data_IF_519458993609
#
_entry.id   IF_519458993609
#
_cell.length_a   1.000
_cell.length_b   1.000
_cell.length_c   1.000
_cell.angle_alpha   90.00
_cell.angle_beta   90.00
_cell.angle_gamma   90.00
#
_symmetry.space_group_name_H-M   'P 1'
#
loop_
_entity.id
_entity.type
_entity.pdbx_description
1 polymer ?
#
# COMPACT_ATOMS: atom_id res chain seq x y z
N UNK A 1 -22.44 -26.28 50.27
CA UNK A 1 -21.13 -26.80 49.21
C UNK A 1 -22.11 -26.48 47.89
N UNK A 2 -22.92 -27.37 47.17
CA UNK A 2 -23.06 -27.22 45.79
C UNK A 2 -24.03 -25.80 45.42
N UNK A 3 -24.63 -25.70 46.70
CA UNK A 3 -25.22 -24.29 46.19
C UNK A 3 -24.10 -22.41 46.96
N UNK A 4 -23.57 -22.58 47.26
CA UNK A 4 -22.57 -21.77 47.56
C UNK A 4 -21.18 -21.79 46.71
N UNK A 5 -21.06 -22.93 45.96
CA UNK A 5 -20.00 -23.04 44.95
C UNK A 5 -20.60 -22.07 43.56
N UNK A 6 -22.02 -22.20 43.47
CA UNK A 6 -23.06 -21.31 42.64
C UNK A 6 -23.16 -20.30 42.70
N UNK A 7 -23.18 -19.67 43.98
CA UNK A 7 -23.63 -18.44 44.41
C UNK A 7 -22.50 -17.04 44.08
N UNK A 8 -21.18 -18.02 44.67
CA UNK A 8 -19.67 -17.41 44.18
C UNK A 8 -19.62 -17.15 43.09
N UNK A 9 -19.76 -18.18 42.19
CA UNK A 9 -19.46 -18.44 40.59
C UNK A 9 -20.25 -17.58 40.11
N UNK A 10 -21.72 -17.12 40.27
CA UNK A 10 -22.49 -15.84 40.06
C UNK A 10 -21.72 -14.72 40.07
N UNK A 11 -21.41 -14.39 42.02
CA UNK A 11 -21.12 -13.18 41.92
C UNK A 11 -19.80 -13.19 41.57
N UNK A 12 -18.95 -13.75 40.71
CA UNK A 12 -17.61 -13.49 40.21
C UNK A 12 -18.02 -13.48 38.67
N UNK A 13 -18.63 -13.60 37.89
CA UNK A 13 -18.91 -13.16 37.07
C UNK A 13 -19.58 -11.95 36.44
N UNK A 14 -20.46 -11.74 37.64
CA UNK A 14 -20.79 -10.17 37.37
C UNK A 14 -19.63 -9.25 38.11
N UNK A 15 -18.97 -9.29 38.50
CA UNK A 15 -17.65 -8.74 38.77
C UNK A 15 -16.91 -8.30 37.44
N UNK A 16 -17.08 -9.53 36.92
CA UNK A 16 -16.09 -9.46 35.66
C UNK A 16 -16.71 -8.81 34.94
N UNK A 17 -17.80 -9.04 34.42
CA UNK A 17 -18.71 -8.27 33.28
C UNK A 17 -18.43 -6.51 33.59
N UNK A 18 -18.72 -6.23 35.12
CA UNK A 18 -18.60 -4.93 35.38
C UNK A 18 -17.21 -4.33 35.33
N UNK A 19 -16.04 -5.45 35.72
CA UNK A 19 -14.85 -4.27 35.24
C UNK A 19 -14.68 -4.50 33.60
N UNK A 20 -15.37 -5.59 32.75
CA UNK A 20 -15.34 -5.21 31.29
C UNK A 20 -15.85 -4.07 31.03
N UNK A 21 -17.35 -3.59 31.51
CA UNK A 21 -17.99 -2.54 31.20
C UNK A 21 -17.38 -1.32 31.67
N UNK A 22 -16.37 -1.32 32.68
CA UNK A 22 -15.74 -0.29 33.23
C UNK A 22 -14.88 0.47 32.44
N UNK A 23 -13.86 -0.62 31.82
CA UNK A 23 -12.40 -0.77 31.13
C UNK A 23 -13.24 0.09 29.66
N UNK A 24 -13.89 -0.26 29.31
CA UNK A 24 -14.76 0.47 28.11
C UNK A 24 -15.80 1.97 28.24
N UNK A 25 -15.76 1.92 29.20
CA UNK A 25 -16.38 3.30 29.87
C UNK A 25 -15.30 4.86 30.30
N UNK A 26 -13.94 3.85 30.69
CA UNK A 26 -12.85 4.25 31.14
C UNK A 26 -13.48 4.90 32.65
N UNK A 27 -13.95 4.48 33.72
CA UNK A 27 -14.43 4.72 34.93
C UNK A 27 -13.18 4.30 35.43
N UNK A 28 -12.08 4.52 35.72
CA UNK A 28 -10.59 4.31 36.31
C UNK A 28 -11.40 4.41 37.96
N UNK A 29 -12.17 5.28 38.53
CA UNK A 29 -12.92 4.75 40.13
C UNK A 29 -13.49 3.44 40.49
N UNK A 30 -14.12 3.45 38.90
CA UNK A 30 -14.89 2.09 39.30
C UNK A 30 -14.01 0.80 38.99
N UNK A 31 -12.85 0.95 37.96
CA UNK A 31 -11.54 0.04 38.11
C UNK A 31 -10.83 -0.23 39.13
N UNK A 32 -10.82 1.12 39.88
CA UNK A 32 -9.62 0.85 41.00
C UNK A 32 -10.57 -0.07 42.24
N UNK A 33 -12.18 0.21 42.71
CA UNK A 33 -13.14 0.19 43.37
C UNK A 33 -13.12 -1.92 43.00
N UNK A 34 -13.51 -2.26 41.82
CA UNK A 34 -13.54 -3.73 41.85
C UNK A 34 -12.48 -4.48 41.64
N UNK A 35 -10.82 -3.84 41.22
CA UNK A 35 -10.10 -4.00 41.53
C UNK A 35 -9.62 -4.40 43.18
N UNK A 36 -9.67 -3.48 43.45
CA UNK A 36 -9.50 -3.82 45.22
C UNK A 36 -10.55 -5.13 45.98
N UNK A 37 -11.45 -5.81 45.58
CA UNK A 37 -12.39 -6.72 45.77
C UNK A 37 -11.39 -7.87 45.10
N UNK A 38 -11.09 -8.75 46.48
CA UNK A 38 -10.36 -9.88 46.08
C UNK A 38 -10.79 -10.98 45.32
N UNK A 39 -11.85 -10.76 44.28
CA UNK A 39 -13.04 -11.45 43.48
C UNK A 39 -12.08 -11.67 42.06
N UNK A 40 -11.14 -10.22 41.41
CA UNK A 40 -10.82 -10.16 40.25
C UNK A 40 -9.32 -10.95 40.59
N UNK A 41 -8.61 -12.13 39.47
CA UNK A 41 -7.59 -12.45 39.47
C UNK A 41 -6.92 -11.71 38.62
N UNK A 42 -5.52 -11.80 38.93
CA UNK A 42 -4.67 -11.09 37.81
C UNK A 42 -5.14 -11.53 36.43
N UNK A 43 -5.11 -13.26 35.74
CA UNK A 43 -5.68 -13.48 34.94
C UNK A 43 -6.80 -12.65 33.81
N UNK A 44 -7.89 -12.35 35.10
CA UNK A 44 -8.79 -11.29 34.76
C UNK A 44 -8.77 -9.89 33.94
N UNK A 45 -7.56 -9.66 35.12
CA UNK A 45 -7.30 -8.00 34.96
C UNK A 45 -6.41 -7.88 33.23
N UNK A 46 -5.87 -9.09 32.89
CA UNK A 46 -5.33 -9.68 31.74
C UNK A 46 -5.96 -9.80 30.46
N UNK A 47 -7.32 -10.10 30.67
CA UNK A 47 -7.81 -9.95 29.88
C UNK A 47 -8.93 -8.77 29.54
N UNK A 48 -9.11 -8.14 30.41
CA UNK A 48 -9.53 -6.53 30.20
C UNK A 48 -8.36 -5.43 29.70
N UNK A 49 -6.95 -5.91 29.21
CA UNK A 49 -6.04 -4.82 28.84
C UNK A 49 -6.58 -4.37 27.10
N UNK A 50 -7.21 -5.01 26.70
CA UNK A 50 -7.52 -5.29 25.48
C UNK A 50 -8.56 -3.93 25.39
N UNK A 51 -9.66 -3.88 26.61
CA UNK A 51 -10.87 -3.18 26.95
C UNK A 51 -10.58 -1.52 27.61
N UNK A 52 -9.51 -1.81 27.99
CA UNK A 52 -8.88 -0.29 28.90
C UNK A 52 -8.28 0.52 27.46
N UNK A 53 -7.86 -0.27 26.57
CA UNK A 53 -6.88 1.00 25.59
C UNK A 53 -7.73 1.87 24.77
N UNK A 54 -7.27 3.14 24.33
CA UNK A 54 -5.76 3.31 24.60
C UNK A 54 -5.45 4.44 26.14
N UNK A 55 -6.43 4.08 27.07
CA UNK A 55 -6.44 5.05 28.37
C UNK A 55 -5.45 4.06 29.53
N UNK A 56 -4.14 5.09 29.00
CA UNK A 56 -3.12 4.65 30.42
C UNK A 56 -3.52 4.49 31.78
N UNK A 57 -3.91 5.23 32.09
CA UNK A 57 -4.66 4.91 33.42
C UNK A 57 -5.44 4.05 33.97
N UNK A 58 -6.45 3.61 32.88
CA UNK A 58 -7.17 2.40 33.06
C UNK A 58 -6.23 1.22 33.11
N UNK A 59 -5.10 1.27 31.83
CA UNK A 59 -4.35 -0.03 31.80
C UNK A 59 -3.62 0.12 33.07
N UNK A 60 -2.81 1.19 33.55
CA UNK A 60 -2.19 1.25 34.85
C UNK A 60 -2.95 0.26 35.99
N UNK A 61 -4.07 0.83 36.13
CA UNK A 61 -4.59 -0.01 37.33
C UNK A 61 -4.59 -1.49 37.32
N UNK A 62 -5.04 -1.97 35.90
CA UNK A 62 -4.89 -3.46 35.70
C UNK A 62 -3.66 -3.99 35.96
N UNK A 63 -2.73 -3.23 35.00
CA UNK A 63 -1.07 -3.43 35.04
C UNK A 63 -1.00 -3.76 37.04
N UNK A 64 -1.05 -3.35 37.61
CA UNK A 64 -0.75 -2.94 39.27
C UNK A 64 -1.54 -3.67 39.77
N UNK A 65 -2.62 -4.10 39.30
CA UNK A 65 -3.15 -5.67 40.30
C UNK A 65 -2.65 -6.87 39.56
N UNK A 66 -1.56 -6.55 38.53
CA UNK A 66 -0.86 -7.92 38.16
C UNK A 66 -1.10 -8.45 37.15
N UNK A 67 -2.23 -7.94 36.14
CA UNK A 67 -2.61 -7.79 34.88
C UNK A 67 -1.02 -8.22 34.05
N UNK A 68 -0.87 -9.65 33.44
CA UNK A 68 0.62 -9.79 32.15
C UNK A 68 0.44 -8.89 31.20
N UNK A 69 1.46 -7.92 30.89
CA UNK A 69 1.14 -6.90 30.00
C UNK A 69 1.92 -7.73 28.77
N UNK A 70 2.26 -9.03 28.37
CA UNK A 70 2.32 -9.65 27.41
C UNK A 70 1.28 -10.66 26.80
N UNK A 71 0.02 -10.99 27.65
CA UNK A 71 -1.13 -11.33 27.20
C UNK A 71 -1.62 -10.06 26.53
N UNK A 72 -1.50 -9.22 26.37
CA UNK A 72 -1.62 -8.07 25.47
C UNK A 72 -0.68 -8.51 24.05
N UNK A 73 -1.03 -9.45 23.37
CA UNK A 73 -0.51 -10.19 22.12
C UNK A 73 -0.63 -9.37 20.90
N UNK A 74 -2.03 -8.33 20.95
CA UNK A 74 -2.09 -7.75 19.54
C UNK A 74 -1.67 -6.15 19.90
N UNK A 75 -0.25 -6.66 19.26
CA UNK A 75 0.21 -5.17 18.31
C UNK A 75 -0.52 -4.02 17.57
N UNK A 76 -2.01 -4.91 17.28
CA UNK A 76 -2.62 -4.44 17.17
C UNK A 76 -3.29 -2.87 17.70
N UNK A 77 -3.27 -3.26 19.20
CA UNK A 77 -3.89 -2.39 20.28
C UNK A 77 -2.48 -1.13 20.50
N UNK A 78 -1.86 -1.74 20.40
CA UNK A 78 -0.14 -0.49 20.94
C UNK A 78 0.16 0.53 19.31
N UNK A 79 -1.28 0.58 18.38
CA UNK A 79 -0.76 1.54 17.38
C UNK A 79 -0.99 2.98 18.05
N UNK A 80 -0.44 3.39 17.43
CA UNK A 80 -0.05 5.76 17.77
C UNK A 80 -0.28 5.72 18.81
N UNK A 81 -0.02 5.14 20.34
CA UNK A 81 0.34 5.93 21.58
C UNK A 81 1.64 5.07 22.05
N UNK A 82 2.96 5.99 21.93
CA UNK A 82 4.39 5.51 22.78
C UNK A 82 3.86 5.21 24.42
N UNK A 83 3.27 6.71 24.62
CA UNK A 83 2.79 6.47 26.33
C UNK A 83 2.35 4.90 26.72
N UNK A 84 1.41 4.07 25.96
CA UNK A 84 0.74 2.86 26.13
C UNK A 84 2.31 2.19 26.57
N UNK A 85 3.14 1.84 25.04
CA UNK A 85 4.26 0.88 25.08
C UNK A 85 5.02 1.32 25.75
N UNK A 86 5.34 2.46 26.80
CA UNK A 86 6.42 2.59 27.50
C UNK A 86 5.66 1.86 29.14
N UNK A 87 4.61 2.09 29.14
CA UNK A 87 3.42 1.66 30.16
C UNK A 87 3.66 0.04 30.09
N UNK A 88 3.45 -0.43 29.22
CA UNK A 88 4.05 -1.83 29.24
C UNK A 88 5.30 -2.43 29.57
N UNK A 89 6.00 -1.96 28.91
CA UNK A 89 7.55 -1.85 28.92
C UNK A 89 7.80 -1.71 30.92
N UNK A 90 6.89 -0.67 31.22
CA UNK A 90 7.39 -0.15 32.68
C UNK A 90 7.04 -1.83 33.50
N UNK A 91 6.10 -2.30 33.18
CA UNK A 91 5.47 -3.84 34.17
C UNK A 91 5.82 -5.36 33.74
N UNK A 92 6.86 -4.97 32.12
CA UNK A 92 7.96 -6.35 32.06
C UNK A 92 7.58 -6.73 30.68
N UNK A 93 6.87 -5.78 29.71
CA UNK A 93 6.30 -6.11 27.88
C UNK A 93 7.91 -6.61 27.50
N UNK A 94 8.50 -7.18 26.64
CA UNK A 94 9.70 -7.85 26.50
C UNK A 94 8.84 -7.33 24.62
N UNK A 95 9.14 -5.92 24.31
CA UNK A 95 9.61 -5.26 23.17
C UNK A 95 10.57 -5.71 22.71
N UNK A 96 11.39 -6.26 22.68
CA UNK A 96 12.13 -6.44 21.60
C UNK A 96 11.98 -7.79 20.84
N UNK A 97 10.92 -8.52 21.10
CA UNK A 97 10.24 -9.55 20.33
C UNK A 97 9.20 -8.84 19.96
N UNK A 98 8.56 -7.89 20.03
CA UNK A 98 7.55 -7.40 19.14
C UNK A 98 7.63 -5.84 18.86
N UNK A 99 8.16 -5.35 19.13
CA UNK A 99 8.41 -3.56 18.84
C UNK A 99 8.67 -3.43 17.17
N UNK A 100 9.37 -4.40 16.29
CA UNK A 100 9.52 -4.14 15.31
C UNK A 100 8.15 -4.26 14.25
N UNK A 101 7.13 -4.81 14.80
CA UNK A 101 5.84 -5.02 14.48
C UNK A 101 5.31 -3.17 14.67
N UNK A 102 5.71 -2.35 14.85
CA UNK A 102 5.10 -1.11 15.43
C UNK A 102 5.42 -0.04 15.08
N UNK A 103 6.89 -0.55 14.77
CA UNK A 103 7.71 0.75 13.91
C UNK A 103 7.12 1.58 12.69
N UNK A 104 6.80 0.82 11.76
CA UNK A 104 6.08 1.77 11.03
C UNK A 104 4.57 2.65 11.22
N UNK A 105 4.41 2.26 12.49
CA UNK A 105 2.92 2.97 13.28
C UNK A 105 3.65 4.73 13.69
N UNK A 106 4.87 4.70 13.96
CA UNK A 106 5.67 5.88 15.06
C UNK A 106 6.53 6.67 13.72
N UNK A 107 6.57 6.19 11.93
CA UNK A 107 6.94 6.89 11.17
C UNK A 107 6.79 7.73 10.93
N UNK A 108 6.41 9.04 11.82
CA UNK A 108 6.50 10.47 11.82
C UNK A 108 6.46 10.83 13.26
N UNK A 109 7.25 10.15 14.08
CA UNK A 109 7.33 10.22 15.10
C UNK A 109 9.08 10.26 15.92
N UNK A 110 9.97 10.70 15.83
CA UNK A 110 10.94 10.77 15.78
C UNK A 110 11.50 10.10 17.37
N UNK A 111 11.06 11.13 18.41
CA UNK A 111 11.41 10.64 19.57
C UNK A 111 10.37 9.21 20.11
N UNK A 112 9.42 8.36 19.32
CA UNK A 112 9.12 7.24 19.73
C UNK A 112 10.04 6.10 18.97
N UNK A 113 10.64 6.69 17.65
CA UNK A 113 11.27 6.01 17.40
C UNK A 113 12.65 5.36 17.91
N UNK A 114 13.16 6.60 18.47
CA UNK A 114 14.19 6.67 19.30
C UNK A 114 14.06 5.86 20.38
N UNK A 115 12.88 6.05 21.25
CA UNK A 115 13.09 5.28 22.23
C UNK A 115 12.69 3.87 22.19
N UNK A 116 12.18 3.46 21.00
CA UNK A 116 12.14 2.18 20.52
C UNK A 116 13.22 1.59 20.48
N UNK A 117 14.04 1.85 19.65
CA UNK A 117 15.54 1.69 19.13
C UNK A 117 16.54 1.52 20.22
N UNK A 118 16.40 2.49 21.46
CA UNK A 118 17.22 2.38 22.39
C UNK A 118 16.96 1.34 23.27
N UNK A 119 15.30 0.57 23.10
CA UNK A 119 15.31 -0.33 23.99
C UNK A 119 15.38 -1.60 23.35
N UNK A 120 16.13 -1.94 22.47
CA UNK A 120 16.63 -3.07 21.63
C UNK A 120 15.39 -3.49 20.59
N UNK A 121 14.82 -2.47 20.20
CA UNK A 121 13.95 -3.00 18.69
C UNK A 121 14.75 -3.22 17.58
N UNK A 122 14.53 -3.67 17.07
CA UNK A 122 15.01 -4.14 15.99
C UNK A 122 15.17 -3.44 14.76
N UNK A 123 15.37 -2.39 13.84
CA UNK A 123 15.06 -1.79 12.71
C UNK A 123 15.17 -2.34 11.33
N UNK A 124 15.93 -3.74 11.38
CA UNK A 124 16.05 -4.16 10.46
C UNK A 124 14.90 -5.81 10.18
N UNK A 125 14.13 -6.22 11.19
CA UNK A 125 13.12 -6.87 11.07
C UNK A 125 11.72 -7.02 10.36
N UNK A 126 11.06 -7.55 9.63
CA UNK A 126 9.65 -7.16 8.89
C UNK A 126 8.77 -7.54 9.51
N UNK A 127 7.83 -7.11 9.01
CA UNK A 127 6.52 -7.29 9.73
C UNK A 127 5.84 -8.58 9.99
N UNK A 128 6.28 -9.49 8.80
CA UNK A 128 5.66 -10.65 8.18
C UNK A 128 5.54 -11.82 9.73
N UNK A 129 5.41 -11.59 10.51
CA UNK A 129 5.39 -12.52 11.83
C UNK A 129 3.79 -11.87 12.45
N UNK A 130 2.78 -11.24 12.11
CA UNK A 130 1.70 -11.03 12.60
C UNK A 130 0.95 -12.72 12.57
N UNK A 131 1.15 -13.61 13.23
CA UNK A 131 1.00 -15.04 13.42
C UNK A 131 0.87 -15.22 15.10
N UNK A 132 0.05 -14.79 15.75
CA UNK A 132 -0.38 -14.80 17.27
C UNK A 132 -1.05 -16.49 17.32
N UNK A 133 -1.29 -17.40 16.03
CA UNK A 133 -2.23 -18.29 15.95
C UNK A 133 -1.25 -19.50 15.47
N UNK A 134 -0.23 -19.37 14.70
CA UNK A 134 0.48 -20.53 13.98
C UNK A 134 -0.19 -20.45 12.46
N UNK A 135 -1.41 -20.22 11.98
CA UNK A 135 -2.14 -19.81 10.88
C UNK A 135 -1.59 -18.70 10.30
N UNK A 136 -0.79 -18.47 9.53
CA UNK A 136 -0.47 -17.11 8.32
C UNK A 136 -2.18 -16.49 8.20
N UNK A 137 -1.98 -15.09 8.98
CA UNK A 137 -2.89 -14.62 7.56
C UNK A 137 -3.27 -14.62 6.66
N UNK A 138 -4.27 -15.18 6.15
CA UNK A 138 -4.68 -15.34 4.80
C UNK A 138 -4.83 -14.04 4.41
N UNK A 139 -3.72 -13.38 3.93
CA UNK A 139 -3.52 -12.05 3.13
C UNK A 139 -2.10 -12.30 2.47
N UNK A 140 -1.65 -11.08 1.92
CA UNK A 140 -0.48 -10.79 1.00
C UNK A 140 0.50 -10.54 1.98
N UNK A 141 1.92 -10.76 1.98
CA UNK A 141 2.75 -10.60 3.29
C UNK A 141 3.35 -9.50 2.12
N UNK A 142 3.81 -8.72 2.95
CA UNK A 142 5.02 -7.27 2.70
C UNK A 142 6.29 -7.57 3.57
N UNK A 143 7.16 -8.26 3.06
CA UNK A 143 8.09 -8.35 3.56
C UNK A 143 9.22 -7.21 3.42
N UNK A 144 8.85 -6.02 3.24
CA UNK A 144 8.98 -4.89 2.97
C UNK A 144 9.67 -4.21 4.25
N UNK A 145 10.76 -3.05 4.82
CA UNK A 145 10.42 -2.64 5.97
C UNK A 145 9.65 -1.25 6.29
N UNK A 146 8.33 -1.49 6.56
CA UNK A 146 7.47 -0.19 6.60
C UNK A 146 7.54 0.75 7.19
N UNK A 147 8.12 0.49 7.97
CA UNK A 147 9.11 1.98 8.49
C UNK A 147 9.50 3.04 7.79
N UNK A 148 10.65 2.89 7.21
CA UNK A 148 11.38 2.76 5.92
C UNK A 148 10.38 3.69 4.55
N UNK A 149 9.42 2.59 4.00
CA UNK A 149 8.54 2.58 3.39
C UNK A 149 7.95 4.45 4.18
N UNK A 150 7.03 4.44 4.93
CA UNK A 150 5.97 4.86 5.17
C UNK A 150 6.97 6.77 5.79
N UNK A 151 8.21 6.96 6.28
CA UNK A 151 9.39 7.52 6.01
C UNK A 151 9.17 8.58 4.64
N UNK A 152 10.06 7.76 4.12
CA UNK A 152 9.60 7.82 2.65
C UNK A 152 8.23 8.53 1.71
N UNK A 153 7.45 8.12 2.03
CA UNK A 153 6.04 8.65 1.73
C UNK A 153 5.49 9.89 2.56
N UNK A 154 5.95 10.27 3.23
CA UNK A 154 5.96 11.49 3.85
C UNK A 154 7.32 12.64 3.33
N UNK A 155 8.84 11.78 2.51
CA UNK A 155 9.95 12.65 2.05
C UNK A 155 10.73 13.06 3.24
N UNK A 156 10.61 12.19 4.36
CA UNK A 156 11.55 12.96 5.66
C UNK A 156 13.03 12.15 5.67
N UNK A 157 13.39 13.08 4.83
CA UNK A 157 15.28 12.30 4.72
C UNK A 157 15.36 12.18 6.04
N UNK A 158 15.40 13.10 7.02
CA UNK A 158 16.67 13.26 7.77
C UNK A 158 15.86 11.74 9.13
N UNK A 159 14.82 11.67 9.02
CA UNK A 159 14.14 10.66 9.36
C UNK A 159 14.85 9.55 9.38
N UNK A 160 14.19 9.18 7.58
CA UNK A 160 14.68 8.38 7.07
C UNK A 160 16.24 7.30 7.05
N UNK A 161 17.06 8.74 7.34
CA UNK A 161 18.50 8.40 7.23
C UNK A 161 19.37 7.93 8.50
N UNK A 162 18.23 8.86 9.85
CA UNK A 162 18.14 8.07 10.87
C UNK A 162 18.11 6.80 11.11
N UNK A 163 17.09 6.74 10.58
CA UNK A 163 16.65 4.97 10.94
C UNK A 163 17.92 4.30 10.29
N UNK A 164 18.31 4.80 9.22
CA UNK A 164 19.69 3.74 8.64
C UNK A 164 20.63 3.72 9.13
N UNK A 165 20.71 4.82 10.04
CA UNK A 165 21.84 4.67 10.61
C UNK A 165 21.93 3.93 11.66
N UNK A 166 20.29 3.80 12.40
CA UNK A 166 20.11 2.53 13.33
C UNK A 166 20.04 1.52 13.00
N UNK A 167 20.48 0.84 11.85
CA UNK A 167 20.65 -0.31 11.01
C UNK A 167 19.17 -0.91 10.63
N UNK A 168 18.66 -0.24 9.69
CA UNK A 168 17.59 -0.49 9.05
C UNK A 168 18.30 -0.52 7.95
N UNK A 169 18.13 -1.63 6.96
CA UNK A 169 18.49 -1.75 5.40
C UNK A 169 17.51 -0.93 3.98
N UNK A 170 17.98 0.16 3.32
CA UNK A 170 17.11 1.09 2.70
C UNK A 170 16.49 -0.36 1.75
N UNK A 171 18.02 -1.15 1.16
CA UNK A 171 17.28 -2.34 0.02
C UNK A 171 16.65 -3.59 0.34
N UNK A 172 16.39 -3.35 1.78
CA UNK A 172 14.99 -4.52 1.79
C UNK A 172 13.79 -3.46 2.33
N UNK A 173 13.51 -2.56 1.42
CA UNK A 173 12.45 -1.41 1.93
C UNK A 173 12.08 -0.98 0.66
N UNK A 174 10.56 -0.83 0.11
CA UNK A 174 9.99 -0.56 -0.85
C UNK A 174 9.67 1.55 -1.16
N UNK A 175 11.17 1.95 -0.22
CA UNK A 175 11.17 3.55 -0.22
C UNK A 175 10.95 3.52 -1.47
N UNK A 176 12.13 3.53 -2.64
CA UNK A 176 11.79 4.17 -3.88
C UNK A 176 10.25 4.36 -4.26
N UNK A 177 9.48 3.68 -4.50
CA UNK A 177 7.95 2.94 -4.67
C UNK A 177 7.36 3.94 -3.86
N UNK A 178 7.47 3.88 -2.76
CA UNK A 178 6.46 5.12 -1.51
C UNK A 178 6.86 6.03 -1.95
N UNK A 179 8.06 6.99 -2.10
CA UNK A 179 8.55 8.09 -2.00
C UNK A 179 7.31 8.96 -3.40
N UNK A 180 6.60 8.30 -3.98
CA UNK A 180 5.78 8.82 -4.73
C UNK A 180 4.61 9.28 -4.25
N UNK A 181 4.30 8.56 -2.85
CA UNK A 181 3.17 8.60 -2.50
C UNK A 181 3.19 10.40 -1.31
N UNK A 182 3.97 11.06 -1.30
CA UNK A 182 4.00 11.88 -1.13
C UNK A 182 3.35 13.11 -1.69
N UNK A 183 2.78 13.97 -1.20
CA UNK A 183 1.92 14.83 -1.35
C UNK A 183 2.47 15.95 -1.51
N UNK A 184 3.63 16.07 -1.63
CA UNK A 184 4.32 17.48 -1.14
C UNK A 184 5.36 16.98 -2.77
N UNK A 185 5.41 17.75 -3.53
CA UNK A 185 6.47 17.42 -4.91
C UNK A 185 7.79 17.89 -4.67
N UNK A 186 8.12 18.58 -4.08
CA UNK A 186 9.39 19.15 -3.65
C UNK A 186 10.58 18.34 -2.39
N UNK A 187 9.14 17.49 -2.04
CA UNK A 187 9.71 16.66 -0.85
C UNK A 187 9.81 14.98 -1.52
N UNK A 188 8.83 14.79 -2.61
CA UNK A 188 8.84 14.03 -2.93
C UNK A 188 9.90 13.25 -4.25
N UNK A 189 10.19 14.60 -4.72
CA UNK A 189 11.68 14.57 -6.06
C UNK A 189 12.71 14.70 -4.84
N UNK A 190 12.81 15.53 -3.96
CA UNK A 190 14.18 15.49 -3.14
C UNK A 190 14.40 13.56 -2.21
N UNK A 191 13.46 12.84 -1.85
CA UNK A 191 13.64 12.00 -1.24
C UNK A 191 14.10 10.60 -2.56
N UNK A 192 13.06 11.11 -4.00
CA UNK A 192 13.95 10.13 -4.61
C UNK A 192 15.41 10.30 -5.61
N UNK A 193 15.84 11.62 -4.81
CA UNK A 193 16.97 11.85 -5.48
C UNK A 193 18.31 11.34 -4.49
N UNK A 194 17.65 11.01 -3.17
CA UNK A 194 18.20 10.95 -2.01
C UNK A 194 18.42 9.82 -1.66
N UNK A 195 17.42 8.61 -2.46
CA UNK A 195 17.81 7.26 -2.57
C UNK A 195 18.12 6.52 -3.76
N UNK A 196 18.30 7.28 -4.66
CA UNK A 196 19.37 7.42 -5.77
C UNK A 196 20.22 7.25 -5.12
N UNK A 197 20.65 8.51 -4.90
CA UNK A 197 22.02 9.11 -4.36
C UNK A 197 23.58 8.59 -3.26
N UNK A 198 22.33 8.71 -2.63
CA UNK A 198 22.78 8.22 -1.26
C UNK A 198 22.79 6.88 -0.82
N UNK A 199 21.62 6.33 -1.17
CA UNK A 199 21.74 4.95 -0.97
C UNK A 199 21.46 3.86 -2.18
N UNK A 200 22.19 4.40 -2.91
CA UNK A 200 22.24 3.52 -4.28
C UNK A 200 21.29 2.52 -4.28
N UNK A 201 19.53 2.88 -4.83
CA UNK A 201 18.68 2.07 -4.60
C UNK A 201 18.06 2.00 -6.36
N UNK A 202 18.17 0.57 -6.40
CA UNK A 202 17.97 0.56 -8.18
C UNK A 202 16.48 1.42 -8.58
N UNK A 203 16.91 1.87 -9.65
CA UNK A 203 16.05 2.70 -10.32
C UNK A 203 14.94 2.14 -11.24
N UNK A 204 15.36 0.22 -11.47
CA UNK A 204 14.41 0.17 -12.13
C UNK A 204 13.65 -1.38 -10.80
N UNK A 205 14.08 -1.47 -9.78
CA UNK A 205 13.52 -2.12 -8.64
C UNK A 205 12.11 -2.66 -9.01
N UNK A 206 11.78 -4.14 -8.97
CA UNK A 206 10.94 -4.98 -9.16
C UNK A 206 10.24 -4.98 -7.35
N UNK A 207 9.19 -4.26 -7.08
CA UNK A 207 8.71 -4.16 -6.02
C UNK A 207 8.45 -6.12 -5.48
N UNK A 208 7.83 -6.95 -6.27
CA UNK A 208 7.21 -7.88 -6.28
C UNK A 208 8.15 -9.05 -5.46
N UNK A 209 9.39 -8.58 -5.53
CA UNK A 209 10.45 -9.68 -4.57
C UNK A 209 10.12 -9.39 -3.06
N UNK A 210 9.25 -8.27 -2.74
CA UNK A 210 9.31 -7.84 -1.09
C UNK A 210 7.75 -8.22 -1.26
N UNK A 211 7.27 -8.71 -2.16
CA UNK A 211 5.84 -8.90 -1.94
C UNK A 211 5.13 -10.38 -2.04
N UNK A 212 4.71 -10.74 -0.78
CA UNK A 212 4.39 -12.48 -1.01
C UNK A 212 3.33 -12.63 -1.95
N UNK A 213 3.22 -13.26 -3.11
CA UNK A 213 2.07 -12.86 -4.24
C UNK A 213 1.08 -13.53 -4.27
N UNK A 214 -0.51 -12.85 -3.64
CA UNK A 214 -1.62 -13.04 -4.32
C UNK A 214 -2.71 -12.47 -4.74
N UNK A 215 -1.95 -10.98 -4.93
CA UNK A 215 -2.98 -9.76 -5.76
C UNK A 215 -1.94 -9.30 -6.62
N UNK A 216 -2.77 -8.55 -7.90
CA UNK A 216 -2.08 -7.51 -9.10
C UNK A 216 -2.27 -6.12 -8.38
N UNK A 217 -1.68 -5.37 -7.27
CA UNK A 217 -1.88 -4.55 -6.44
C UNK A 217 -1.68 -3.64 -7.90
N UNK A 218 -2.62 -2.46 -7.62
CA UNK A 218 -2.14 -1.67 -8.82
C UNK A 218 -0.69 -0.84 -8.94
N UNK A 219 0.09 -0.71 -7.66
CA UNK A 219 1.51 -0.51 -7.48
C UNK A 219 2.47 -0.90 -7.38
N UNK A 220 2.21 -2.76 -7.92
CA UNK A 220 2.82 -3.45 -8.53
C UNK A 220 4.28 -3.06 -9.78
N UNK A 221 5.24 -3.51 -9.51
CA UNK A 221 6.43 -3.27 -10.47
C UNK A 221 7.63 -1.97 -10.30
N UNK A 222 7.85 -1.67 -11.44
CA UNK A 222 8.48 -0.33 -10.94
C UNK A 222 8.74 0.86 -10.39
N UNK A 223 8.96 1.87 -9.72
CA UNK A 223 9.33 3.20 -9.07
C UNK A 223 8.49 3.99 -9.90
N UNK A 224 8.50 4.19 -10.95
CA UNK A 224 7.99 4.77 -12.09
C UNK A 224 6.46 4.32 -12.21
N UNK A 225 6.53 3.09 -12.28
CA UNK A 225 5.05 2.84 -12.05
C UNK A 225 4.28 2.85 -11.16
N UNK A 226 4.80 2.81 -9.65
CA UNK A 226 4.07 3.38 -8.63
C UNK A 226 3.82 4.75 -8.49
N UNK A 227 4.89 5.69 -9.63
CA UNK A 227 4.84 7.32 -9.74
C UNK A 227 3.76 7.57 -10.53
N UNK A 228 3.33 7.03 -11.41
CA UNK A 228 1.89 6.92 -12.34
C UNK A 228 0.92 6.27 -11.29
N UNK A 229 0.73 4.94 -10.74
CA UNK A 229 -0.32 4.84 -10.39
C UNK A 229 -0.85 5.58 -8.75
N UNK A 230 -0.10 6.41 -8.09
CA UNK A 230 -0.05 7.44 -7.46
C UNK A 230 0.15 8.77 -8.04
N UNK A 231 -0.14 8.94 -8.73
CA UNK A 231 -0.87 10.37 -10.06
C UNK A 231 0.38 11.60 -9.58
N UNK A 232 1.74 10.98 -9.18
CA UNK A 232 2.01 11.90 -9.25
C UNK A 232 3.41 12.16 -10.12
N UNK A 233 3.19 13.15 -10.31
CA UNK A 233 3.94 13.81 -11.92
C UNK A 233 4.81 14.49 -11.91
N UNK A 234 5.61 15.15 -11.11
CA UNK A 234 6.64 15.33 -10.30
C UNK A 234 7.64 14.43 -10.16
N UNK A 235 7.13 13.29 -9.27
CA UNK A 235 7.70 12.48 -9.14
C UNK A 235 7.94 11.40 -10.41
N UNK A 236 7.22 10.98 -11.69
CA UNK A 236 7.11 10.35 -12.83
C UNK A 236 8.37 11.19 -13.63
N UNK A 237 8.55 12.68 -13.90
CA UNK A 237 9.26 13.18 -14.22
C UNK A 237 10.32 13.21 -13.98
N UNK A 238 10.93 13.37 -12.73
CA UNK A 238 12.06 12.63 -11.91
C UNK A 238 12.79 11.64 -12.10
N UNK A 239 12.16 10.62 -12.31
CA UNK A 239 12.50 9.32 -12.49
C UNK A 239 12.98 9.02 -13.69
N UNK A 240 12.05 9.16 -14.96
CA UNK A 240 12.93 9.68 -16.12
C UNK A 240 13.66 10.48 -16.04
N UNK A 241 14.27 11.65 -15.78
CA UNK A 241 15.19 12.54 -16.02
C UNK A 241 16.24 11.40 -15.39
N UNK A 242 16.40 10.65 -14.57
CA UNK A 242 17.55 9.64 -13.84
C UNK A 242 17.16 8.54 -14.49
N UNK A 243 16.82 8.19 -15.28
CA UNK A 243 16.96 7.33 -16.67
C UNK A 243 15.71 6.12 -16.78
N UNK A 244 15.03 6.82 -15.53
CA UNK A 244 14.03 5.07 -15.72
C UNK A 244 13.29 4.96 -17.50
N UNK A 245 13.05 3.23 -16.95
CA UNK A 245 12.17 2.88 -18.18
C UNK A 245 10.53 2.91 -18.32
N UNK A 246 10.57 4.12 -19.38
CA UNK A 246 8.82 4.55 -19.42
C UNK A 246 8.45 2.93 -20.03
N UNK A 247 8.52 1.97 -20.96
CA UNK A 247 7.95 1.15 -21.09
C UNK A 247 6.90 0.22 -20.26
N UNK A 248 7.37 0.26 -19.10
CA UNK A 248 6.30 -0.82 -18.01
C UNK A 248 5.50 0.21 -17.75
N UNK A 249 5.93 1.75 -17.40
CA UNK A 249 4.45 2.69 -16.96
C UNK A 249 3.41 3.37 -18.11
N UNK A 250 3.61 3.25 -19.34
CA UNK A 250 2.72 3.22 -20.28
C UNK A 250 1.17 2.66 -19.70
N UNK A 251 1.41 1.51 -19.71
CA UNK A 251 0.06 0.51 -19.56
C UNK A 251 -0.57 1.31 -18.69
N UNK A 252 -0.12 1.26 -17.50
CA UNK A 252 -0.58 2.13 -16.25
C UNK A 252 -1.21 3.27 -16.62
N UNK A 253 -0.62 3.86 -17.38
CA UNK A 253 -1.36 5.41 -17.35
C UNK A 253 -3.05 4.93 -18.49
N UNK A 254 -2.86 3.79 -19.20
CA UNK A 254 -3.52 4.15 -20.42
C UNK A 254 -4.61 3.04 -19.33
N UNK A 255 -4.60 2.24 -18.57
CA UNK A 255 -5.72 0.99 -18.45
C UNK A 255 -5.10 1.04 -17.19
N UNK A 256 -5.78 1.29 -16.01
CA UNK A 256 -5.60 0.61 -14.49
C UNK A 256 -7.01 0.41 -14.16
N UNK A 257 -6.95 -1.08 -13.77
CA UNK A 257 -8.19 -1.72 -13.11
C UNK A 257 -8.71 -1.54 -11.73
N UNK A 258 -7.83 -0.55 -11.18
CA UNK A 258 -7.99 -0.02 -9.88
C UNK A 258 -8.66 1.30 -9.80
N UNK A 259 -7.69 2.19 -10.50
CA UNK A 259 -7.96 3.51 -10.27
C UNK A 259 -8.53 4.11 -12.02
N UNK A 260 -9.09 5.23 -12.01
CA UNK A 260 -9.17 6.14 -13.26
C UNK A 260 -7.88 5.82 -13.97
N UNK A 261 -7.48 5.62 -15.56
CA UNK A 261 -6.35 6.03 -16.62
C UNK A 261 -6.14 7.07 -16.02
N UNK A 262 -4.50 7.73 -16.25
CA UNK A 262 -4.23 8.45 -15.85
C UNK A 262 -3.17 9.46 -17.17
N UNK A 263 -3.82 9.65 -18.45
CA UNK A 263 -3.03 10.66 -19.12
C UNK A 263 -2.02 11.33 -19.27
N UNK A 264 -1.97 12.27 -17.95
CA UNK A 264 -1.43 13.32 -17.79
C UNK A 264 -0.11 12.80 -17.87
N UNK A 265 0.52 11.66 -17.20
CA UNK A 265 1.78 10.96 -17.58
C UNK A 265 1.95 10.43 -19.00
N UNK A 266 1.33 10.41 -19.65
CA UNK A 266 1.35 9.65 -21.26
C UNK A 266 2.69 10.35 -21.69
N UNK A 267 2.37 11.86 -22.10
CA UNK A 267 3.46 12.51 -22.54
C UNK A 267 5.12 12.38 -22.16
N UNK A 268 4.89 13.16 -20.96
CA UNK A 268 6.55 12.41 -20.55
C UNK A 268 7.03 11.27 -20.98
N UNK A 269 5.90 10.27 -20.50
CA UNK A 269 6.41 8.74 -21.04
C UNK A 269 7.35 8.88 -22.37
N UNK A 270 6.23 8.96 -22.96
CA UNK A 270 6.73 9.12 -25.44
C UNK A 270 7.86 10.05 -25.07
N UNK A 271 7.91 11.33 -24.45
CA UNK A 271 8.26 11.90 -24.63
C UNK A 271 10.45 11.59 -24.01
N UNK A 272 10.20 10.47 -23.12
CA UNK A 272 11.15 9.99 -22.67
C UNK A 272 11.76 8.32 -23.60
N UNK A 273 10.91 8.18 -24.67
CA UNK A 273 11.25 6.92 -25.19
C UNK A 273 10.17 6.19 -25.72
N UNK A 274 8.77 6.25 -24.59
CA UNK A 274 7.96 5.12 -24.73
C UNK A 274 7.28 4.81 -26.26
N UNK A 275 7.51 3.92 -26.55
CA UNK A 275 7.00 3.26 -27.90
C UNK A 275 5.11 3.92 -28.02
N UNK A 276 5.11 4.89 -28.60
CA UNK A 276 3.82 5.88 -29.12
C UNK A 276 3.17 4.54 -29.92
N UNK A 277 3.42 3.91 -30.69
CA UNK A 277 3.01 2.56 -31.61
C UNK A 277 2.10 1.79 -30.59
N UNK A 278 2.93 1.04 -29.30
CA UNK A 278 2.37 0.19 -28.53
C UNK A 278 1.58 0.26 -27.72
N UNK A 279 1.62 2.15 -27.36
CA UNK A 279 0.83 3.04 -26.45
C UNK A 279 -0.61 3.16 -27.16
N UNK A 280 -0.38 3.51 -28.68
CA UNK A 280 -1.29 3.93 -29.41
C UNK A 280 -2.50 2.47 -29.68
N UNK A 281 -2.03 1.46 -29.82
CA UNK A 281 -2.67 0.43 -29.78
C UNK A 281 -3.29 0.34 -28.39
N UNK A 282 -2.70 -0.28 -27.18
CA UNK A 282 -3.43 0.08 -26.29
C UNK A 282 -4.34 0.53 -25.39
N UNK A 283 -4.23 2.31 -25.87
CA UNK A 283 -5.42 3.20 -26.14
C UNK A 283 -6.37 3.04 -26.80
N UNK A 284 -6.75 2.67 -28.12
CA UNK A 284 -7.36 1.75 -28.84
C UNK A 284 -8.52 0.71 -28.52
N UNK A 285 -7.48 -0.41 -27.90
CA UNK A 285 -8.15 -1.32 -27.42
C UNK A 285 -8.94 -1.10 -25.77
N UNK A 286 -8.71 -0.40 -25.31
CA UNK A 286 -9.87 0.34 -24.10
C UNK A 286 -10.19 1.74 -24.36
N UNK A 287 -10.67 2.36 -25.80
CA UNK A 287 -10.87 2.95 -26.09
C UNK A 287 -10.68 4.19 -25.36
N UNK A 288 -9.49 5.13 -25.11
CA UNK A 288 -9.05 5.57 -24.44
C UNK A 288 -8.61 6.87 -25.61
N UNK A 289 -9.55 7.62 -25.49
CA UNK A 289 -9.24 8.63 -27.19
C UNK A 289 -8.45 9.88 -26.60
N UNK A 290 -8.07 10.60 -25.53
CA UNK A 290 -7.37 11.16 -25.23
C UNK A 290 -5.99 10.68 -25.11
N UNK A 291 -6.07 9.45 -24.79
CA UNK A 291 -4.53 8.83 -24.78
C UNK A 291 -4.01 8.04 -26.62
N UNK A 292 -4.95 8.04 -27.26
CA UNK A 292 -4.84 7.76 -28.52
C UNK A 292 -4.43 9.19 -29.44
N UNK A 293 -5.55 10.11 -29.16
CA UNK A 293 -4.86 11.37 -29.46
C UNK A 293 -3.93 11.53 -29.44
N UNK A 294 -3.10 11.69 -28.27
CA UNK A 294 -1.34 12.19 -28.00
C UNK A 294 -0.87 11.30 -28.42
N UNK A 295 -0.82 9.92 -28.70
CA UNK A 295 -0.28 8.52 -29.07
C UNK A 295 0.10 9.21 -30.96
N UNK A 296 -0.79 9.34 -31.27
CA UNK A 296 -0.84 9.98 -32.74
C UNK A 296 -0.24 11.29 -32.67
N UNK A 297 -0.53 12.60 -32.02
CA UNK A 297 0.17 13.80 -31.90
C UNK A 297 2.03 13.28 -32.05
N UNK A 298 2.09 12.20 -30.92
CA UNK A 298 3.57 12.13 -31.23
C UNK A 298 4.21 11.14 -31.87
N UNK A 299 3.87 11.00 -33.05
CA UNK A 299 4.30 10.36 -34.40
C UNK A 299 3.55 8.45 -34.66
N UNK A 300 2.95 8.19 -33.51
CA UNK A 300 2.34 6.68 -33.68
C UNK A 300 1.28 6.55 -35.06
N UNK A 301 1.57 5.28 -35.53
CA UNK A 301 1.40 4.80 -36.53
C UNK A 301 -0.18 4.41 -36.72
N UNK A 302 -0.86 5.03 -37.04
CA UNK A 302 -2.53 4.96 -37.35
C UNK A 302 -2.91 3.99 -37.74
N UNK A 303 -1.63 3.96 -39.05
CA UNK A 303 -2.04 2.73 -40.20
C UNK A 303 -2.16 1.62 -39.57
N UNK A 304 -0.78 1.12 -38.98
CA UNK A 304 -0.45 0.06 -38.60
C UNK A 304 -2.09 -0.37 -37.31
N UNK A 305 -2.15 0.42 -36.67
CA UNK A 305 -3.38 0.28 -35.53
C UNK A 305 -5.24 -0.09 -36.39
N UNK A 306 -5.23 0.79 -37.79
CA UNK A 306 -6.34 0.47 -38.13
C UNK A 306 -6.50 -0.74 -38.76
N UNK A 307 -5.24 -1.42 -39.20
CA UNK A 307 -4.88 -2.91 -39.94
C UNK A 307 -5.17 -3.91 -38.83
N UNK A 308 -4.85 -3.71 -37.50
CA UNK A 308 -5.17 -5.03 -36.52
C UNK A 308 -6.15 -4.62 -36.15
N UNK A 309 -7.04 -3.60 -36.18
CA UNK A 309 -8.46 -3.07 -36.14
C UNK A 309 -9.41 -4.11 -36.38
N UNK A 310 -9.37 -4.11 -38.30
CA UNK A 310 -9.82 -4.30 -38.91
C UNK A 310 -9.98 -6.11 -39.03
N UNK A 311 -8.71 -6.48 -39.00
CA UNK A 311 -8.42 -7.84 -38.78
C UNK A 311 -9.14 -8.72 -37.50
N UNK A 312 -9.61 -7.70 -36.60
CA UNK A 312 -10.00 -7.96 -35.26
C UNK A 312 -11.03 -8.11 -35.47
N UNK A 313 -12.09 -7.08 -36.38
CA UNK A 313 -13.33 -7.21 -36.56
C UNK A 313 -13.37 -8.20 -37.53
N UNK A 314 -12.95 -8.46 -38.35
CA UNK A 314 -13.60 -9.83 -39.32
C UNK A 314 -13.36 -10.93 -38.68
N UNK A 315 -12.47 -11.26 -37.86
CA UNK A 315 -12.28 -12.48 -37.02
C UNK A 315 -13.75 -12.70 -35.72
N UNK A 316 -13.82 -11.41 -35.42
CA UNK A 316 -15.58 -11.45 -34.58
C UNK A 316 -16.89 -11.73 -35.83
N UNK A 317 -16.51 -11.11 -36.68
CA UNK A 317 -17.56 -11.33 -37.50
C UNK A 317 -17.87 -12.77 -38.11
N UNK A 318 -17.01 -13.21 -37.99
CA UNK A 318 -16.34 -14.91 -38.86
C UNK A 318 -17.05 -15.68 -37.67
N UNK A 319 -16.61 -15.24 -36.46
CA UNK A 319 -17.03 -16.11 -35.28
C UNK A 319 -16.13 -17.26 -35.31
N UNK A 320 -14.54 -16.21 -35.21
CA UNK A 320 -13.35 -17.21 -34.99
C UNK A 320 -12.30 -16.49 -33.89
N UNK A 321 -12.88 -15.18 -33.49
CA UNK A 321 -12.23 -14.95 -32.49
C UNK A 321 -11.86 -15.25 -31.27
N UNK A 322 -10.66 -15.69 -30.39
CA UNK A 322 -10.75 -16.51 -29.25
C UNK A 322 -10.37 -15.80 -28.24
N UNK A 323 -11.87 -14.82 -27.34
CA UNK A 323 -11.35 -13.80 -26.21
C UNK A 323 -10.10 -14.27 -25.11
N UNK A 324 -10.20 -15.90 -25.36
CA UNK A 324 -8.64 -15.96 -24.31
C UNK A 324 -7.31 -15.65 -24.96
N UNK A 325 -7.64 -16.39 -26.02
CA UNK A 325 -6.20 -16.36 -26.79
C UNK A 325 -5.78 -14.64 -28.03
N UNK A 326 -7.03 -14.14 -28.52
CA UNK A 326 -6.83 -13.48 -29.17
C UNK A 326 -6.95 -11.65 -28.59
N UNK A 327 -7.66 -11.96 -27.32
CA UNK A 327 -7.47 -10.18 -26.80
C UNK A 327 -6.60 -10.49 -25.91
N UNK A 328 -6.31 -8.91 -26.00
CA UNK A 328 -5.30 -8.64 -24.51
C UNK A 328 -5.97 -8.76 -23.29
N UNK A 329 -5.35 -9.28 -22.11
CA UNK A 329 -5.70 -9.40 -20.65
C UNK A 329 -6.51 -7.51 -20.10
N UNK A 330 -7.67 -7.53 -20.29
CA UNK A 330 -8.29 -6.19 -19.80
C UNK A 330 -9.29 -5.90 -20.78
N UNK A 331 -9.08 -6.66 -22.05
CA UNK A 331 -10.06 -5.96 -22.84
C UNK A 331 -11.41 -6.84 -23.03
N UNK A 332 -11.51 -7.61 -22.39
CA UNK A 332 -12.59 -8.33 -22.77
C UNK A 332 -14.25 -7.77 -22.40
N UNK A 333 -14.06 -6.62 -21.77
CA UNK A 333 -15.37 -5.79 -21.79
C UNK A 333 -15.60 -5.04 -22.71
N UNK A 334 -14.48 -4.57 -23.42
CA UNK A 334 -15.02 -2.93 -24.40
C UNK A 334 -15.39 -3.76 -25.69
N UNK A 335 -15.23 -4.80 -26.25
CA UNK A 335 -15.72 -5.22 -27.63
C UNK A 335 -17.37 -5.83 -27.82
N UNK A 336 -18.40 -5.82 -26.66
CA UNK A 336 -19.42 -6.65 -26.37
C UNK A 336 -19.98 -5.69 -27.79
N UNK A 337 -20.64 -5.98 -28.78
CA UNK A 337 -20.96 -5.44 -29.87
C UNK A 337 -22.84 -4.81 -29.36
N UNK A 338 -23.18 -5.30 -28.18
CA UNK A 338 -24.83 -5.28 -27.44
C UNK A 338 -24.80 -3.84 -26.79
N UNK A 339 -23.44 -3.26 -26.71
CA UNK A 339 -23.34 -1.83 -26.30
C UNK A 339 -24.00 -0.90 -27.08
N UNK A 340 -24.44 -0.05 -27.44
CA UNK A 340 -24.84 1.33 -28.40
C UNK A 340 -23.34 2.20 -28.06
N UNK A 341 -23.07 2.25 -26.49
CA UNK A 341 -22.54 3.33 -25.94
C UNK A 341 -21.02 3.10 -26.82
N UNK A 342 -20.69 2.27 -26.40
CA UNK A 342 -19.26 1.49 -26.80
C UNK A 342 -19.24 1.50 -28.43
N UNK A 343 -20.32 1.29 -29.13
CA UNK A 343 -20.31 1.37 -30.86
C UNK A 343 -20.46 2.70 -30.71
N UNK A 344 -20.73 3.83 -30.39
CA UNK A 344 -20.59 5.05 -30.18
C UNK A 344 -18.68 5.34 -30.53
N UNK A 345 -18.57 4.88 -29.43
CA UNK A 345 -16.88 5.20 -29.02
C UNK A 345 -15.83 4.52 -30.55
N UNK A 346 -16.26 3.27 -30.64
CA UNK A 346 -15.49 2.72 -31.82
C UNK A 346 -15.29 3.27 -32.90
N UNK A 347 -16.63 4.48 -33.16
CA UNK A 347 -16.72 5.02 -34.32
C UNK A 347 -16.32 6.17 -34.69
N UNK A 348 -15.73 6.90 -33.21
CA UNK A 348 -15.04 8.13 -32.94
C UNK A 348 -13.40 7.85 -33.19
N UNK A 349 -13.13 6.55 -32.63
CA UNK A 349 -11.81 6.30 -32.72
C UNK A 349 -11.28 6.02 -33.84
N UNK A 350 -12.28 4.82 -34.20
CA UNK A 350 -12.08 5.34 -36.34
C UNK A 350 -11.89 6.60 -36.84
N UNK A 351 -12.53 7.11 -36.67
CA UNK A 351 -12.98 8.49 -37.64
C UNK A 351 -11.28 9.43 -36.55
N UNK A 352 -10.57 9.57 -35.60
CA UNK A 352 -9.78 9.84 -35.35
C UNK A 352 -8.51 8.75 -35.82
N UNK A 353 -8.58 7.89 -36.28
CA UNK A 353 -6.93 6.96 -36.82
C UNK A 353 -7.10 7.18 -38.02
N UNK A 354 -8.90 7.23 -38.54
CA UNK A 354 -8.48 7.68 -40.25
C UNK A 354 -7.91 9.16 -40.90
N UNK A 355 -8.34 10.08 -40.14
CA UNK A 355 -7.95 11.08 -39.94
C UNK A 355 -6.34 11.68 -39.59
N UNK A 356 -5.84 10.68 -38.76
CA UNK A 356 -4.37 10.96 -38.46
C UNK A 356 -3.92 10.10 -39.60
N UNK A 357 -4.41 8.97 -40.25
CA UNK A 357 -3.68 8.13 -41.38
C UNK A 357 -3.30 9.04 -42.57
N UNK A 358 -4.49 10.11 -43.13
CA UNK A 358 -4.35 10.81 -44.24
C UNK A 358 -3.62 12.13 -44.39
N UNK A 359 -3.22 12.60 -42.68
CA UNK A 359 -2.52 14.14 -42.49
C UNK A 359 -1.19 13.22 -42.76
N UNK A 360 -0.33 11.80 -42.74
CA UNK A 360 0.81 11.44 -43.45
C UNK A 360 1.32 12.16 -44.56
N UNK A 361 2.01 13.17 -44.27
CA UNK A 361 2.69 13.89 -46.03
C UNK A 361 3.63 12.86 -46.26
N UNK A 362 2.84 12.42 -47.52
CA UNK A 362 3.59 11.30 -48.70
C UNK A 362 4.89 11.71 -48.80
N UNK A 363 5.65 11.15 -47.72
CA UNK A 363 7.45 11.11 -48.52
C UNK A 363 7.48 10.77 -49.52
N UNK A 364 6.94 11.67 -50.73
CA UNK A 364 7.78 11.48 -51.82
C UNK A 364 8.71 12.14 -52.20
N UNK A 365 10.06 11.49 -52.43
CA UNK A 365 11.24 11.32 -53.22
C UNK A 365 12.32 13.14 -52.96
#
# INVERSE_FOLDING_TARGET
>A
MADEWQEESKSYAIHLQELQSACKAKDTLRISSLLREDFIKATDASACLPMAWPHVEAMRLLLEHGADPNVCATVWYMKKSIGVVKLLVEFGHDIRTTGHLILQDFAHDREALDWLLDHGVDASRTDHKRVDTGRPPGGAHDYSLKVLNNIAARGDIELFDHIVKRGADPHRSLALHCASKCPDPEKAMAMIDHLLEVHNMDIEADNEKLRDFFHAAGDSGTPLKCAVYYQNLPAVRKLLERGANPEKAVYTTIDSAISAPWVPALEPLLDAGASADDALEHAVDHLNFEAARICVAKGADATMVLGKQHSRIAKIQAGTFDYERDAEPGAQGYWSEDDEETAGERRDMRALLKSASLDKPTENC
#
